data_IF_270227515065
#
_entry.id   IF_270227515065
#
_cell.length_a   1.000
_cell.length_b   1.000
_cell.length_c   1.000
_cell.angle_alpha   90.00
_cell.angle_beta   90.00
_cell.angle_gamma   90.00
#
_symmetry.space_group_name_H-M   'P 1'
#
loop_
_entity.id
_entity.type
_entity.pdbx_description
1 polymer ?
#
# COMPACT_ATOMS: atom_id res chain seq x y z
N UNK A 1 9.32 -5.67 0.14
CA UNK A 1 8.06 -6.85 -0.12
C UNK A 1 6.83 -6.11 0.30
N UNK A 2 5.91 -7.21 -0.24
CA UNK A 2 4.58 -6.95 -0.05
C UNK A 2 3.89 -8.15 0.21
N UNK A 3 4.10 -8.92 1.36
CA UNK A 3 2.99 -10.12 1.97
C UNK A 3 1.91 -10.12 1.75
N UNK A 4 0.90 -11.03 1.00
CA UNK A 4 -0.59 -10.85 0.94
C UNK A 4 -1.07 -10.07 1.70
N UNK A 5 -2.02 -9.55 1.05
CA UNK A 5 -3.19 -8.72 2.49
C UNK A 5 -4.22 -8.89 2.55
N UNK A 6 -4.64 -9.85 1.43
CA UNK A 6 -6.25 -10.36 1.25
C UNK A 6 -6.85 -10.26 2.37
N UNK A 7 -6.06 -11.38 3.16
CA UNK A 7 -7.46 -11.26 4.57
C UNK A 7 -7.03 -9.98 5.86
N UNK A 8 -6.43 -9.13 5.47
CA UNK A 8 -6.41 -7.97 6.40
C UNK A 8 -7.25 -6.90 5.17
N UNK A 9 -7.92 -7.03 4.13
CA UNK A 9 -8.40 -5.78 3.24
C UNK A 9 -9.62 -6.09 3.90
N UNK A 10 -10.41 -4.82 4.11
CA UNK A 10 -11.92 -5.29 4.23
C UNK A 10 -12.92 -5.17 3.15
N UNK A 11 -11.83 -4.64 1.48
CA UNK A 11 -12.64 -5.37 -0.12
C UNK A 11 -12.36 -6.89 -0.15
N UNK A 12 -11.56 -7.53 0.21
CA UNK A 12 -11.73 -8.77 0.10
C UNK A 12 -11.95 -9.72 1.01
N UNK A 13 -12.66 -9.18 2.32
CA UNK A 13 -13.52 -9.38 3.51
C UNK A 13 -14.50 -9.31 2.61
N UNK A 14 -15.61 -8.36 2.20
CA UNK A 14 -16.85 -7.97 1.66
C UNK A 14 -16.91 -8.73 0.27
N UNK A 15 -16.31 -9.22 -0.08
CA UNK A 15 -16.67 -9.84 -1.54
C UNK A 15 -16.37 -11.64 -1.82
N UNK A 16 -16.13 -12.08 -0.97
CA UNK A 16 -15.78 -13.53 -0.06
C UNK A 16 -17.04 -13.74 0.00
N UNK A 17 -17.56 -14.55 -0.79
CA UNK A 17 -18.63 -15.75 -0.22
C UNK A 17 -18.37 -16.83 0.77
N UNK A 18 -17.38 -16.73 1.12
CA UNK A 18 -16.75 -18.00 2.17
C UNK A 18 -16.27 -17.07 3.80
N UNK A 19 -17.01 -17.74 4.59
CA UNK A 19 -16.99 -17.30 5.68
C UNK A 19 -15.70 -17.25 6.45
N UNK A 20 -14.83 -18.16 6.39
CA UNK A 20 -13.69 -18.59 6.50
C UNK A 20 -12.28 -17.49 6.24
N UNK A 21 -12.82 -16.96 4.76
CA UNK A 21 -12.10 -15.82 4.27
C UNK A 21 -12.44 -14.65 5.14
N UNK A 22 -13.34 -14.21 5.63
CA UNK A 22 -13.99 -13.52 6.46
C UNK A 22 -13.06 -13.08 7.49
N UNK A 23 -12.64 -14.39 8.55
CA UNK A 23 -12.34 -14.18 9.68
C UNK A 23 -11.23 -14.08 9.69
N UNK A 24 -10.63 -13.58 11.07
CA UNK A 24 -9.26 -13.37 11.44
C UNK A 24 -8.75 -14.76 11.35
N UNK A 25 -8.99 -15.42 11.16
CA UNK A 25 -8.54 -17.33 10.91
C UNK A 25 -7.90 -17.61 9.68
N UNK A 26 -8.27 -16.28 8.57
CA UNK A 26 -7.84 -16.84 7.08
C UNK A 26 -6.42 -16.92 7.18
N UNK A 27 -6.23 -18.54 6.72
CA UNK A 27 -5.05 -19.36 6.56
C UNK A 27 -3.92 -17.99 5.73
N UNK A 28 -4.41 -17.13 4.55
CA UNK A 28 -3.32 -15.84 4.06
C UNK A 28 -2.96 -15.16 4.52
N UNK A 29 -3.24 -14.93 6.17
CA UNK A 29 -2.69 -14.21 7.08
C UNK A 29 -1.37 -14.77 7.49
N UNK A 30 -1.38 -15.73 7.35
CA UNK A 30 0.13 -16.47 8.02
C UNK A 30 1.09 -16.35 6.79
N UNK A 31 0.64 -16.25 5.97
CA UNK A 31 1.75 -15.44 4.86
C UNK A 31 2.50 -13.74 4.98
N UNK A 32 1.93 -13.15 5.94
CA UNK A 32 2.96 -12.18 6.39
C UNK A 32 4.06 -12.93 7.25
N UNK A 33 3.64 -14.01 8.16
CA UNK A 33 4.45 -14.19 9.27
C UNK A 33 5.69 -15.48 8.64
N UNK A 34 4.76 -15.79 7.57
CA UNK A 34 6.24 -16.70 6.88
C UNK A 34 6.83 -15.81 6.07
N UNK A 35 6.58 -14.67 5.27
CA UNK A 35 7.81 -13.07 5.02
C UNK A 35 8.55 -13.01 6.32
N UNK A 36 8.10 -12.54 7.14
CA UNK A 36 8.98 -11.89 8.29
C UNK A 36 10.45 -13.50 8.89
N UNK A 37 9.45 -14.29 9.09
CA UNK A 37 10.68 -15.45 8.92
C UNK A 37 11.84 -15.79 7.99
N UNK A 38 11.15 -15.83 6.60
CA UNK A 38 11.90 -15.66 5.41
C UNK A 38 12.89 -14.73 6.23
N UNK A 39 12.75 -13.70 5.84
CA UNK A 39 13.99 -12.03 5.79
C UNK A 39 14.47 -11.94 7.21
N UNK A 40 14.11 -13.08 8.35
CA UNK A 40 14.90 -13.67 9.42
C UNK A 40 15.67 -14.71 9.08
N UNK A 41 15.68 -15.50 8.24
CA UNK A 41 16.77 -16.21 7.66
C UNK A 41 17.67 -15.89 7.01
N UNK A 42 16.86 -14.89 5.48
CA UNK A 42 17.92 -14.19 4.38
C UNK A 42 19.03 -13.56 5.41
N UNK A 43 18.30 -12.67 6.12
CA UNK A 43 19.04 -11.11 7.11
C UNK A 43 19.43 -10.29 6.22
N UNK A 44 18.82 -9.83 5.39
CA UNK A 44 19.25 -8.31 4.54
C UNK A 44 19.77 -7.24 5.28
N UNK A 45 20.63 -6.52 5.44
CA UNK A 45 20.95 -5.36 5.81
C UNK A 45 19.68 -4.28 5.88
N UNK A 46 18.46 -4.41 5.10
CA UNK A 46 17.88 -3.25 5.02
C UNK A 46 16.49 -3.96 4.68
N UNK A 47 15.15 -3.65 5.11
CA UNK A 47 14.08 -3.98 4.94
C UNK A 47 13.03 -2.85 4.69
N UNK A 48 12.26 -3.30 3.60
CA UNK A 48 11.15 -2.27 3.15
C UNK A 48 10.26 -3.51 3.29
N UNK A 49 8.84 -3.54 4.09
CA UNK A 49 7.73 -4.37 3.87
C UNK A 49 6.28 -2.51 3.71
N UNK A 50 5.62 -3.47 2.93
CA UNK A 50 4.14 -2.73 2.88
C UNK A 50 2.81 -3.92 3.20
N UNK A 51 2.12 -3.00 3.73
CA UNK A 51 0.70 -3.91 3.85
C UNK A 51 -0.25 -2.72 4.03
N UNK A 52 -1.96 -3.24 3.74
CA UNK A 52 -3.14 -2.60 4.22
C UNK A 52 -2.88 -2.17 5.38
N UNK A 53 -3.75 -1.01 5.76
CA UNK A 53 -4.14 -0.47 6.63
C UNK A 53 -4.85 -1.12 7.89
N UNK A 54 -5.37 -2.44 7.53
CA UNK A 54 -6.36 -3.60 7.98
C UNK A 54 -5.51 -4.20 9.10
N UNK A 55 -4.25 -4.40 8.69
CA UNK A 55 -3.46 -4.88 9.34
C UNK A 55 -2.84 -4.68 10.96
N UNK A 56 -3.12 -2.99 11.12
CA UNK A 56 -3.42 -2.49 12.55
C UNK A 56 -3.83 -2.87 13.77
N UNK A 57 -5.11 -3.26 12.63
CA UNK A 57 -6.62 -3.93 13.99
C UNK A 57 -6.88 -5.31 13.58
N UNK A 58 -6.68 -5.77 12.39
CA UNK A 58 -6.57 -7.00 12.66
C UNK A 58 -6.17 -8.28 13.78
N UNK A 59 -7.36 -8.80 14.39
CA UNK A 59 -6.88 -9.37 15.67
C UNK A 59 -6.15 -8.54 16.81
N UNK A 60 -6.72 -7.12 16.99
CA UNK A 60 -6.20 -6.45 18.02
C UNK A 60 -4.71 -6.56 17.53
N UNK A 61 -4.18 -6.11 17.00
CA UNK A 61 -2.88 -6.24 15.95
C UNK A 61 -1.77 -7.16 16.53
N UNK A 62 -2.76 -8.24 16.36
CA UNK A 62 -1.90 -9.38 16.76
C UNK A 62 -0.88 -9.86 15.78
N UNK A 63 -1.15 -9.57 14.26
CA UNK A 63 0.02 -10.17 13.27
C UNK A 63 0.88 -9.17 12.65
N UNK A 64 0.73 -7.87 13.05
CA UNK A 64 1.80 -6.96 13.00
C UNK A 64 2.84 -6.74 14.45
N UNK A 65 2.20 -7.23 15.45
CA UNK A 65 3.49 -7.21 16.58
C UNK A 65 4.21 -8.59 16.48
N UNK A 66 3.13 -9.24 16.02
CA UNK A 66 4.54 -10.92 15.72
C UNK A 66 4.86 -10.83 14.64
N UNK A 67 5.19 -9.76 13.78
CA UNK A 67 6.14 -9.40 12.75
C UNK A 67 7.12 -8.65 13.23
N UNK A 68 6.92 -7.98 13.75
CA UNK A 68 7.88 -6.92 14.20
C UNK A 68 8.70 -7.52 15.57
N UNK A 69 8.08 -8.24 16.54
CA UNK A 69 8.98 -9.44 16.98
C UNK A 69 9.74 -10.22 16.07
N UNK A 70 9.17 -10.80 15.36
CA UNK A 70 10.00 -11.82 14.75
C UNK A 70 11.46 -11.31 14.39
N UNK A 71 11.23 -10.10 13.45
CA UNK A 71 12.58 -9.10 13.09
C UNK A 71 13.53 -8.55 14.42
N UNK A 72 12.77 -8.19 15.42
CA UNK A 72 13.68 -7.65 16.31
C UNK A 72 14.92 -8.63 17.23
N UNK A 73 13.85 -9.87 16.92
CA UNK A 73 14.41 -11.42 17.71
C UNK A 73 15.33 -11.90 16.67
N UNK A 74 15.21 -11.76 15.50
CA UNK A 74 16.72 -11.67 14.04
C UNK A 74 17.71 -10.23 14.16
N UNK A 75 17.56 -9.74 14.94
CA UNK A 75 18.47 -8.47 15.09
C UNK A 75 18.15 -7.12 14.70
N UNK A 76 16.98 -7.10 13.90
CA UNK A 76 16.60 -5.91 13.28
C UNK A 76 16.43 -4.61 14.46
N UNK A 77 16.93 -3.19 14.01
CA UNK A 77 15.84 -2.55 14.62
C UNK A 77 14.71 -2.16 13.56
N UNK A 78 13.85 -2.03 14.15
CA UNK A 78 12.40 -1.71 13.10
C UNK A 78 11.48 -1.16 14.07
N UNK A 79 10.79 -0.36 12.94
CA UNK A 79 9.56 0.77 12.87
C UNK A 79 8.51 0.66 12.19
N UNK A 80 7.19 1.23 12.21
CA UNK A 80 6.20 0.98 11.15
C UNK A 80 5.70 2.96 11.44
N UNK A 81 5.53 2.94 10.30
CA UNK A 81 4.40 3.95 9.85
C UNK A 81 3.42 3.85 9.23
N UNK A 82 2.12 4.54 9.71
CA UNK A 82 0.85 4.39 8.34
C UNK A 82 0.99 5.80 7.85
N UNK A 83 1.23 5.64 6.28
CA UNK A 83 1.61 6.46 5.59
C UNK A 83 0.42 6.76 4.25
N UNK A 84 -0.22 7.72 4.00
CA UNK A 84 -1.37 8.29 2.76
C UNK A 84 -0.07 8.98 1.98
N UNK A 85 -0.24 7.74 0.16
CA UNK A 85 0.77 7.94 -0.63
C UNK A 85 0.60 9.30 -1.18
N UNK A 86 -0.81 10.03 -0.87
CA UNK A 86 -0.99 11.34 -1.37
C UNK A 86 -0.07 12.45 -0.79
N UNK A 87 0.15 11.79 0.42
CA UNK A 87 1.55 12.61 0.75
C UNK A 87 2.67 13.17 0.22
N UNK A 88 2.88 12.41 -0.04
CA UNK A 88 4.02 11.95 -1.35
C UNK A 88 3.87 12.30 -2.67
N UNK A 89 3.02 12.82 -2.97
CA UNK A 89 2.69 13.40 -4.49
C UNK A 89 2.19 12.22 -5.53
N UNK A 90 1.37 11.20 -4.49
CA UNK A 90 0.65 10.19 -5.63
C UNK A 90 -0.66 11.03 -5.79
N UNK A 91 -1.11 11.06 -6.84
CA UNK A 91 -2.24 11.55 -7.02
C UNK A 91 -3.87 10.46 -6.84
N UNK A 92 -3.49 9.80 -5.69
CA UNK A 92 -4.54 8.83 -5.13
C UNK A 92 -4.15 9.04 -3.37
N UNK A 93 -5.23 8.93 -2.59
CA UNK A 93 -5.59 8.64 -1.37
C UNK A 93 -5.18 7.36 -0.93
N UNK A 94 -4.38 6.55 -0.59
CA UNK A 94 -4.09 5.25 -0.75
C UNK A 94 -3.55 5.38 1.02
N UNK A 95 -3.95 4.82 2.16
CA UNK A 95 -3.28 4.22 3.36
C UNK A 95 -2.81 2.69 3.16
N UNK A 96 -1.17 3.60 3.36
CA UNK A 96 -0.24 2.01 3.64
C UNK A 96 0.40 1.88 5.21
N UNK A 97 0.83 0.65 5.47
CA UNK A 97 1.23 0.73 6.47
C UNK A 97 2.82 0.18 6.09
N UNK A 98 3.83 0.79 6.40
CA UNK A 98 5.06 0.91 5.53
C UNK A 98 6.00 0.31 6.87
N UNK A 99 6.56 -0.78 6.95
CA UNK A 99 7.29 -0.98 7.75
C UNK A 99 9.10 -1.04 7.11
N UNK A 100 9.78 -0.26 8.25
CA UNK A 100 11.40 -0.21 7.92
C UNK A 100 11.90 -0.74 8.86
N UNK A 101 13.47 -1.26 8.56
CA UNK A 101 14.20 -1.79 9.35
C UNK A 101 15.75 -1.95 8.59
N UNK A 102 16.36 -2.06 10.11
CA UNK A 102 18.29 -2.57 9.40
C UNK A 102 18.64 -2.96 10.48
N UNK A 103 19.48 -3.99 10.42
CA UNK A 103 20.44 -4.66 11.12
C UNK A 103 21.93 -4.24 11.00
N UNK A 104 21.78 -2.68 10.91
CA UNK A 104 23.13 -2.14 10.89
C UNK A 104 23.39 -1.53 12.50
N UNK A 105 22.43 -1.33 13.26
CA UNK A 105 22.00 -0.56 14.35
C UNK A 105 22.11 1.09 14.13
N UNK A 106 21.30 0.98 12.83
CA UNK A 106 21.15 2.39 12.60
C UNK A 106 19.56 2.63 13.30
N UNK A 107 19.33 4.09 12.89
CA UNK A 107 17.86 4.64 13.63
C UNK A 107 16.95 4.45 12.42
N UNK A 108 15.77 3.83 12.53
CA UNK A 108 15.11 4.21 11.45
C UNK A 108 14.10 5.38 11.70
N UNK A 109 14.09 5.96 10.04
CA UNK A 109 13.33 7.24 10.10
C UNK A 109 12.48 7.18 8.52
N UNK A 110 11.50 7.59 8.63
CA UNK A 110 10.72 7.79 7.51
C UNK A 110 10.48 9.19 6.82
N UNK A 111 11.06 9.42 5.76
CA UNK A 111 10.22 10.27 4.96
C UNK A 111 9.88 11.51 4.99
N UNK A 112 9.84 13.02 5.47
CA UNK A 112 8.72 13.35 5.75
C UNK A 112 7.77 13.73 4.38
N UNK A 113 6.97 14.06 4.59
CA UNK A 113 5.87 14.52 3.72
C UNK A 113 6.25 15.94 2.67
N UNK A 114 6.00 15.75 1.63
CA UNK A 114 6.13 16.67 0.60
C UNK A 114 4.75 17.35 0.15
N UNK A 115 3.58 16.57 0.24
CA UNK A 115 2.46 16.94 -0.07
C UNK A 115 1.37 17.07 0.78
N UNK A 116 0.30 17.89 0.84
CA UNK A 116 -0.70 17.82 2.18
C UNK A 116 -2.34 18.35 1.39
N UNK A 117 -3.11 17.84 1.70
CA UNK A 117 -4.64 18.31 1.78
C UNK A 117 -4.48 19.99 1.65
N UNK A 118 -4.37 20.46 2.92
CA UNK A 118 -4.34 21.82 3.61
C UNK A 118 -2.45 21.85 3.68
N UNK A 119 -1.95 22.43 2.20
CA UNK A 119 -0.05 22.57 2.67
C UNK A 119 -0.37 24.12 3.37
N UNK A 120 1.28 23.95 3.37
CA UNK A 120 1.70 25.24 4.51
C UNK A 120 2.96 25.66 3.65
N UNK A 121 3.88 26.18 3.86
CA UNK A 121 5.18 26.60 3.16
C UNK A 121 6.05 25.32 3.10
N UNK A 122 6.07 24.36 4.02
CA UNK A 122 7.18 23.30 3.12
C UNK A 122 6.49 22.04 2.59
N UNK A 123 5.54 21.85 2.18
CA UNK A 123 4.22 21.19 1.53
C UNK A 123 3.39 21.65 0.25
N UNK A 124 3.31 21.11 -0.46
CA UNK A 124 3.00 21.25 -1.64
C UNK A 124 1.34 20.67 -1.37
N UNK A 125 0.63 21.04 -2.36
CA UNK A 125 -0.92 20.56 -2.63
C UNK A 125 -0.88 19.04 -3.05
N UNK A 126 -1.39 18.45 -2.71
CA UNK A 126 -2.31 17.06 -3.09
C UNK A 126 -2.35 16.91 -4.64
N UNK A 127 -1.56 16.12 -5.37
CA UNK A 127 -1.77 15.93 -6.82
C UNK A 127 -3.23 15.54 -7.23
N UNK A 128 -3.96 15.75 -7.99
CA UNK A 128 -4.97 15.02 -8.44
C UNK A 128 -4.35 14.28 -9.82
N UNK A 129 -5.79 13.21 -10.45
CA UNK A 129 -5.14 12.39 -11.61
C UNK A 129 -4.49 12.79 -12.79
N UNK A 130 -6.10 14.17 -13.32
CA UNK A 130 -5.34 14.94 -14.26
C UNK A 130 -4.23 15.74 -14.44
N UNK A 131 -3.71 16.23 -13.22
CA UNK A 131 -2.43 17.00 -12.89
C UNK A 131 -0.82 16.11 -13.70
N UNK A 132 -1.05 14.23 -13.11
CA UNK A 132 -0.16 13.53 -13.57
C UNK A 132 -0.25 12.48 -15.24
N UNK A 133 -1.47 12.67 -15.83
CA UNK A 133 -1.79 12.62 -17.20
C UNK A 133 -2.39 13.20 -18.19
N UNK A 134 -2.05 14.62 -17.84
CA UNK A 134 -2.99 15.04 -19.03
C UNK A 134 -1.97 15.74 -20.18
N UNK A 135 -0.67 15.34 -19.76
CA UNK A 135 0.11 15.12 -21.21
C UNK A 135 -0.05 13.59 -21.74
N UNK A 136 -0.59 12.58 -21.12
CA UNK A 136 -0.78 11.28 -22.12
C UNK A 136 -2.43 11.47 -23.05
N UNK A 137 -3.01 12.27 -22.62
CA UNK A 137 -4.54 12.67 -23.05
C UNK A 137 -4.33 12.80 -24.72
N UNK A 138 -3.63 13.04 -25.17
CA UNK A 138 -3.81 13.63 -26.67
C UNK A 138 -2.02 13.16 -27.29
N UNK A 139 -1.61 12.47 -26.52
CA UNK A 139 -0.71 11.68 -27.56
C UNK A 139 -1.51 10.36 -28.20
N UNK A 140 -0.66 9.95 -29.24
CA UNK A 140 -1.27 8.56 -30.02
C UNK A 140 -0.96 7.64 -29.45
N UNK A 141 -2.10 6.72 -29.68
CA UNK A 141 -1.58 4.94 -29.23
C UNK A 141 -0.41 4.25 -29.27
N UNK A 142 0.30 4.12 -28.24
CA UNK A 142 1.79 3.59 -28.18
C UNK A 142 1.84 2.03 -27.88
N UNK A 143 1.52 0.88 -28.40
CA UNK A 143 0.88 -0.48 -27.63
C UNK A 143 2.81 -0.87 -26.77
N UNK A 144 3.65 -0.46 -27.26
CA UNK A 144 4.42 -0.76 -27.22
C UNK A 144 5.18 -0.21 -25.42
N UNK A 145 4.66 0.91 -24.94
CA UNK A 145 3.95 1.39 -23.73
C UNK A 145 2.91 1.13 -23.27
N UNK A 146 2.37 0.34 -23.61
CA UNK A 146 0.81 0.09 -23.29
C UNK A 146 0.06 1.23 -22.95
N UNK A 147 0.31 2.26 -23.90
CA UNK A 147 -0.42 3.48 -23.93
C UNK A 147 -1.69 3.25 -25.03
N UNK A 148 -2.57 2.16 -25.31
CA UNK A 148 -3.69 2.08 -25.86
C UNK A 148 -5.26 2.32 -25.06
N UNK A 149 -6.35 2.48 -25.55
CA UNK A 149 -6.87 3.08 -25.34
C UNK A 149 -8.18 1.51 -25.35
N UNK A 150 -8.61 1.47 -24.04
CA UNK A 150 -9.50 0.31 -23.81
C UNK A 150 -10.96 0.12 -24.25
N UNK A 151 -11.33 -0.68 -24.84
CA UNK A 151 -12.76 -0.74 -25.36
C UNK A 151 -13.89 -0.86 -24.78
N UNK A 152 -14.31 -0.16 -24.16
CA UNK A 152 -15.61 -0.23 -23.13
C UNK A 152 -17.16 -0.69 -23.69
N UNK A 153 -18.13 -1.24 -23.37
CA UNK A 153 -19.14 -1.09 -23.89
C UNK A 153 -19.82 0.33 -23.78
N UNK A 154 -20.95 0.58 -25.00
CA UNK A 154 -21.82 1.53 -24.51
C UNK A 154 -22.22 2.08 -23.14
N UNK A 155 -22.26 0.84 -22.62
CA UNK A 155 -23.24 0.92 -21.19
C UNK A 155 -22.62 1.78 -20.25
N UNK A 156 -20.82 1.44 -20.08
CA UNK A 156 -19.96 2.06 -19.55
C UNK A 156 -19.09 3.60 -19.81
N UNK A 157 -19.17 3.33 -20.99
CA UNK A 157 -19.00 5.28 -21.81
C UNK A 157 -19.75 5.83 -21.75
N UNK A 158 -21.04 6.05 -21.24
CA UNK A 158 -22.42 6.76 -20.27
C UNK A 158 -22.34 6.70 -19.00
N UNK A 159 -22.38 5.87 -18.20
CA UNK A 159 -21.74 6.13 -17.26
C UNK A 159 -20.54 6.89 -16.92
N UNK A 160 -19.61 6.60 -17.70
CA UNK A 160 -18.47 7.24 -17.46
C UNK A 160 -18.85 9.08 -17.62
N UNK A 161 -19.82 9.23 -18.58
CA UNK A 161 -19.48 10.97 -18.86
C UNK A 161 -20.76 11.29 -17.44
N UNK A 162 -21.16 10.58 -16.51
CA UNK A 162 -21.82 10.69 -15.71
C UNK A 162 -20.80 11.28 -14.20
N UNK A 163 -19.80 10.65 -14.08
CA UNK A 163 -18.79 11.16 -13.34
C UNK A 163 -18.44 12.79 -13.53
N UNK A 164 -18.47 13.54 -12.57
CA UNK A 164 -18.12 14.92 -12.45
C UNK A 164 -16.66 14.80 -12.69
N UNK A 165 -15.88 15.69 -13.54
CA UNK A 165 -14.56 15.83 -13.29
C UNK A 165 -14.25 16.61 -11.74
N UNK A 166 -13.08 15.90 -11.03
CA UNK A 166 -12.43 16.16 -9.73
C UNK A 166 -12.03 17.73 -9.59
#
# INVERSE_FOLDING_TARGET
GGPPCQGFSTIGKRSSSDPEKRSAHDPRNELVITYAKLISDLKPKFIVMENVKGILTMDKGAYLNNVLNLLRNAGYNVDYKLINMADYGVPQIRQRVIILGNRLGLAVSFPEPTHAENPDFLTTKWNNCWDVIKDLADLPETPEFNHVALKHTDKNIERYKLIPEG
#
